data_IF_206445625508
#
_entry.id   IF_206445625508
#
_cell.length_a   1.000
_cell.length_b   1.000
_cell.length_c   1.000
_cell.angle_alpha   90.00
_cell.angle_beta   90.00
_cell.angle_gamma   90.00
#
_symmetry.space_group_name_H-M   'P 1'
#
loop_
_entity.id
_entity.type
_entity.pdbx_description
1 polymer ?
#
# COMPACT_ATOMS: atom_id res chain seq x y z
N UNK A 1 -4.31 -39.18 0.35
CA UNK A 1 -4.13 -37.65 1.57
C UNK A 1 -3.15 -37.02 1.45
N UNK A 2 -3.91 -35.52 1.15
CA UNK A 2 -3.43 -34.02 1.29
C UNK A 2 -2.27 -34.17 2.02
N UNK A 3 -0.55 -33.51 1.92
CA UNK A 3 -0.01 -32.85 3.13
C UNK A 3 0.02 -32.32 4.41
N UNK A 4 0.06 -32.62 5.17
CA UNK A 4 -0.43 -31.57 6.47
C UNK A 4 -0.37 -30.41 6.13
N UNK A 5 -1.09 -29.44 6.47
CA UNK A 5 -1.05 -28.05 6.53
C UNK A 5 -0.37 -27.58 7.25
N UNK A 6 0.80 -26.51 7.46
CA UNK A 6 1.84 -26.27 8.33
C UNK A 6 1.21 -24.68 9.17
N UNK A 7 -0.02 -24.54 8.60
CA UNK A 7 -1.03 -23.51 9.35
C UNK A 7 -1.18 -23.34 10.94
N UNK A 8 -1.24 -22.68 11.40
CA UNK A 8 -1.55 -22.34 12.67
C UNK A 8 -2.46 -21.22 12.81
N UNK A 9 -3.87 -21.76 13.27
CA UNK A 9 -4.40 -20.53 13.99
C UNK A 9 -3.85 -19.64 14.53
N UNK A 10 -2.87 -19.31 15.59
CA UNK A 10 -2.04 -18.45 16.24
C UNK A 10 -1.49 -17.87 14.85
N UNK A 11 -1.07 -18.00 13.67
CA UNK A 11 -0.49 -17.16 12.77
C UNK A 11 -1.52 -16.00 12.29
N UNK A 12 -2.92 -16.44 12.66
CA UNK A 12 -3.40 -14.89 12.27
C UNK A 12 -3.77 -13.54 12.83
N UNK A 13 -3.35 -14.22 14.03
CA UNK A 13 -3.05 -12.53 14.82
C UNK A 13 -1.41 -12.24 15.03
N UNK A 14 -0.73 -12.90 14.42
CA UNK A 14 0.76 -12.63 14.10
C UNK A 14 0.79 -11.91 13.12
N UNK A 15 -0.04 -12.27 11.63
CA UNK A 15 0.12 -12.30 10.75
C UNK A 15 -0.46 -10.39 10.78
N UNK A 16 -1.21 -10.31 11.36
CA UNK A 16 -2.40 -9.07 11.29
C UNK A 16 -1.39 -8.16 12.16
N UNK A 17 -0.38 -8.13 13.07
CA UNK A 17 0.60 -7.56 14.05
C UNK A 17 1.49 -7.35 12.80
N UNK A 18 2.13 -8.07 12.26
CA UNK A 18 2.96 -7.88 10.99
C UNK A 18 3.17 -6.89 10.17
N UNK A 19 1.35 -7.23 9.18
CA UNK A 19 1.19 -6.26 8.42
C UNK A 19 0.85 -4.65 9.01
N UNK A 20 0.35 -4.45 10.13
CA UNK A 20 -0.26 -3.41 11.10
C UNK A 20 1.37 -2.14 11.51
N UNK A 21 2.38 -3.02 11.25
CA UNK A 21 4.09 -2.57 10.77
C UNK A 21 4.07 -2.27 9.89
N UNK A 22 3.85 -2.69 8.42
CA UNK A 22 4.18 -2.42 7.06
C UNK A 22 4.32 -3.69 6.44
N UNK A 23 4.70 -4.84 6.90
CA UNK A 23 5.71 -5.72 6.20
C UNK A 23 4.42 -6.46 5.14
N UNK A 24 5.08 -6.57 4.21
CA UNK A 24 5.14 -7.23 2.56
C UNK A 24 4.74 -8.75 2.88
N UNK A 25 4.06 -9.15 1.36
CA UNK A 25 4.05 -10.83 1.37
C UNK A 25 5.02 -11.36 1.79
N UNK A 26 6.47 -10.84 0.85
CA UNK A 26 7.14 -11.48 1.23
C UNK A 26 8.10 -11.76 2.55
N UNK A 27 8.28 -10.86 3.17
CA UNK A 27 8.05 -10.14 4.94
C UNK A 27 7.57 -11.45 5.50
N UNK A 28 6.32 -11.59 5.41
CA UNK A 28 5.19 -12.67 5.51
C UNK A 28 5.42 -13.67 5.70
N UNK A 29 5.84 -14.19 4.59
CA UNK A 29 6.24 -15.56 3.99
C UNK A 29 7.90 -15.92 4.54
N UNK A 30 8.32 -14.78 4.85
CA UNK A 30 10.11 -15.09 5.67
C UNK A 30 9.52 -15.53 7.38
N UNK A 31 9.00 -14.58 7.60
CA UNK A 31 8.51 -14.61 8.82
C UNK A 31 8.14 -16.18 9.35
N UNK A 32 6.85 -16.46 8.64
CA UNK A 32 6.19 -18.01 8.97
C UNK A 32 7.29 -19.16 8.34
N UNK A 33 8.85 -18.54 7.89
CA UNK A 33 9.12 -19.96 7.40
C UNK A 33 8.88 -20.47 6.01
N UNK A 34 8.05 -19.82 5.16
CA UNK A 34 7.54 -20.51 4.03
C UNK A 34 7.64 -19.86 2.96
N UNK A 35 7.33 -20.11 1.96
CA UNK A 35 7.14 -19.45 0.62
C UNK A 35 5.83 -18.75 0.38
N UNK A 36 6.03 -17.88 -0.33
CA UNK A 36 5.13 -16.63 -1.02
C UNK A 36 3.80 -17.35 -1.59
N UNK A 37 4.05 -18.49 -2.13
CA UNK A 37 2.78 -19.47 -2.81
C UNK A 37 2.52 -19.88 -1.39
N UNK A 38 3.06 -20.54 -0.41
CA UNK A 38 2.27 -21.00 0.35
C UNK A 38 1.64 -20.08 1.19
N UNK A 39 2.36 -18.88 1.40
CA UNK A 39 1.35 -17.78 1.94
C UNK A 39 0.21 -17.23 0.88
N UNK A 40 0.28 -17.28 0.07
CA UNK A 40 -0.73 -17.03 -1.06
C UNK A 40 -1.89 -17.88 -0.97
N UNK A 41 -1.42 -19.57 -0.91
CA UNK A 41 -2.73 -20.95 -0.90
C UNK A 41 -3.15 -20.65 0.56
N UNK A 42 -2.04 -20.11 1.48
CA UNK A 42 -3.16 -19.68 2.75
C UNK A 42 -4.25 -18.82 3.27
N UNK A 43 -3.67 -17.82 2.45
CA UNK A 43 -4.69 -17.12 1.89
C UNK A 43 -6.73 -17.06 1.58
N UNK A 44 -6.11 -18.20 0.60
CA UNK A 44 -7.31 -18.69 -0.22
C UNK A 44 -7.99 -19.60 0.60
N UNK A 45 -7.46 -20.69 1.39
CA UNK A 45 -7.65 -21.38 1.69
C UNK A 45 -7.92 -20.84 3.07
N UNK A 46 -7.87 -20.16 3.89
CA UNK A 46 -8.27 -19.74 5.41
C UNK A 46 -8.76 -18.14 5.12
N UNK A 47 -10.23 -17.78 4.89
CA UNK A 47 -10.57 -16.94 4.77
C UNK A 47 -10.40 -15.79 5.96
N UNK A 48 -10.18 -16.33 7.40
CA UNK A 48 -9.75 -15.57 8.66
C UNK A 48 -8.63 -14.84 8.47
N UNK A 49 -7.16 -15.70 7.67
CA UNK A 49 -6.49 -15.23 7.53
C UNK A 49 -6.08 -14.13 7.01
N UNK A 50 -6.97 -14.39 5.48
CA UNK A 50 -7.09 -13.24 4.49
C UNK A 50 -7.55 -11.75 4.96
N UNK A 51 -8.40 -12.18 5.57
CA UNK A 51 -9.26 -10.71 6.66
C UNK A 51 -8.62 -10.24 7.68
N UNK A 52 -7.61 -10.81 8.48
CA UNK A 52 -6.65 -10.54 9.74
C UNK A 52 -5.12 -9.71 8.68
N UNK A 53 -4.82 -10.20 7.52
CA UNK A 53 -4.09 -9.86 6.50
C UNK A 53 -4.53 -7.82 6.38
N UNK A 54 -5.48 -8.08 5.44
CA UNK A 54 -6.46 -6.40 5.31
C UNK A 54 -6.41 -5.88 6.44
N UNK A 55 -7.26 -6.05 6.95
CA UNK A 55 -6.95 -5.41 8.78
C UNK A 55 -6.33 -4.84 9.43
N UNK A 56 -5.02 -5.61 9.07
CA UNK A 56 -3.28 -5.06 9.79
C UNK A 56 -2.63 -4.19 8.40
N UNK A 57 -3.02 -3.99 7.12
CA UNK A 57 -2.81 -3.33 6.24
C UNK A 57 -3.25 -1.81 6.49
N UNK A 58 -4.67 -2.21 6.49
CA UNK A 58 -4.99 -0.99 6.59
C UNK A 58 -4.80 0.52 7.36
N UNK A 59 -4.42 0.44 8.70
CA UNK A 59 -4.01 1.49 9.34
C UNK A 59 -2.36 1.62 8.54
N UNK A 60 -1.92 0.83 8.22
CA UNK A 60 -0.31 1.58 7.27
C UNK A 60 -0.38 1.91 6.26
N UNK A 61 -1.40 1.82 5.52
CA UNK A 61 -1.77 2.55 4.40
C UNK A 61 -2.15 3.57 4.68
N UNK A 62 -3.32 4.22 5.83
CA UNK A 62 -3.78 5.12 5.89
C UNK A 62 -2.58 6.11 6.18
N UNK A 63 -1.52 5.42 7.11
CA UNK A 63 -0.66 6.69 7.84
C UNK A 63 -0.24 7.14 6.44
N UNK A 64 0.02 6.51 5.24
CA UNK A 64 1.05 6.43 4.25
C UNK A 64 -0.12 7.84 3.66
N UNK A 65 -1.16 7.47 3.34
CA UNK A 65 -2.23 8.46 2.74
C UNK A 65 -2.59 9.65 3.52
N UNK A 66 -2.05 9.62 4.92
CA UNK A 66 -2.09 11.07 5.74
C UNK A 66 -0.78 11.79 4.96
N UNK A 67 -0.15 10.63 5.23
CA UNK A 67 1.36 11.95 5.21
C UNK A 67 1.40 12.33 3.63
N UNK A 68 0.91 11.53 2.78
CA UNK A 68 0.86 12.51 1.57
C UNK A 68 -0.26 13.69 1.28
N UNK A 69 -1.32 13.64 1.90
CA UNK A 69 -1.85 14.74 2.08
C UNK A 69 -1.25 15.73 2.56
N UNK A 70 -0.74 15.41 3.81
CA UNK A 70 0.07 16.49 4.35
C UNK A 70 1.52 17.35 3.45
N UNK A 71 2.06 16.48 3.10
CA UNK A 71 3.13 16.78 1.74
C UNK A 71 2.39 17.32 0.71
N UNK A 72 1.13 17.20 0.49
CA UNK A 72 0.58 18.02 -0.68
C UNK A 72 0.23 19.22 -0.44
N UNK A 73 -0.21 19.28 0.74
CA UNK A 73 -1.31 20.87 1.28
C UNK A 73 0.08 21.69 1.39
N UNK A 74 1.23 20.64 2.62
CA UNK A 74 1.94 21.30 3.52
C UNK A 74 1.80 21.42 4.91
N UNK A 75 2.83 21.54 5.63
CA UNK A 75 2.56 21.73 6.74
C UNK A 75 3.58 22.51 7.82
N UNK A 76 2.95 22.97 8.96
CA UNK A 76 4.50 23.30 9.82
C UNK A 76 4.80 22.16 10.94
N UNK A 77 5.97 22.00 11.39
CA UNK A 77 6.47 21.41 12.63
C UNK A 77 7.05 22.05 13.42
N UNK A 78 7.26 21.61 14.09
CA UNK A 78 8.48 22.26 15.85
C UNK A 78 9.72 21.41 15.61
N UNK A 79 10.75 22.14 15.64
CA UNK A 79 12.22 21.36 15.27
C UNK A 79 12.87 22.29 16.03
N UNK A 80 13.82 21.82 16.26
CA UNK A 80 15.34 22.28 16.75
C UNK A 80 16.02 22.81 15.93
N UNK A 81 16.63 24.21 15.99
CA UNK A 81 17.55 24.81 15.33
C UNK A 81 18.84 24.27 16.40
N UNK A 82 20.09 23.32 15.66
CA UNK A 82 21.34 23.35 16.35
C UNK A 82 22.23 24.15 15.80
N UNK A 83 22.71 24.82 16.33
CA UNK A 83 24.09 26.03 15.92
C UNK A 83 25.26 25.36 17.07
N UNK A 84 26.68 25.80 16.55
CA UNK A 84 27.76 26.07 17.55
C UNK A 84 27.74 27.46 17.38
N UNK A 85 27.77 28.22 18.60
CA UNK A 85 28.11 29.39 18.61
C UNK A 85 29.03 29.52 20.07
N UNK A 86 30.45 30.21 18.93
CA UNK A 86 31.55 30.34 20.18
C UNK A 86 32.27 29.16 21.14
N UNK A 87 31.91 28.01 19.78
CA UNK A 87 32.53 26.90 20.15
C UNK A 87 31.35 25.91 20.90
N UNK A 88 30.11 26.25 21.48
CA UNK A 88 28.88 25.99 22.36
C UNK A 88 27.79 25.40 21.45
N UNK A 89 27.25 24.39 21.52
CA UNK A 89 26.16 24.08 20.59
C UNK A 89 24.69 24.57 21.74
N UNK A 90 24.12 25.15 21.16
CA UNK A 90 23.01 26.36 21.00
C UNK A 90 22.02 25.53 20.45
N UNK A 91 21.00 25.23 20.90
CA UNK A 91 19.78 24.53 20.54
C UNK A 91 18.52 25.65 20.56
N UNK A 92 17.48 26.31 19.47
CA UNK A 92 16.61 26.94 19.77
C UNK A 92 15.59 26.12 19.03
N UNK A 93 14.52 26.37 19.78
CA UNK A 93 13.29 25.91 19.00
C UNK A 93 12.56 26.46 17.72
N UNK A 94 12.46 26.40 17.00
CA UNK A 94 11.52 27.14 15.46
C UNK A 94 10.63 26.35 15.40
N UNK A 95 9.22 26.86 14.62
CA UNK A 95 8.42 26.48 13.89
C UNK A 95 9.02 26.39 12.47
N UNK A 96 9.30 25.40 11.69
CA UNK A 96 9.64 25.36 10.47
C UNK A 96 8.22 24.66 9.60
N UNK A 97 8.16 25.44 8.35
CA UNK A 97 7.25 25.44 7.38
C UNK A 97 7.64 24.56 6.14
N UNK A 98 7.18 23.47 5.83
CA UNK A 98 7.36 22.62 5.03
C UNK A 98 6.33 22.98 3.78
N UNK A 99 6.47 23.80 2.70
CA UNK A 99 5.36 24.01 1.32
C UNK A 99 5.30 22.61 0.71
N UNK A 100 3.72 23.47 0.03
CA UNK A 100 3.29 22.13 -0.50
C UNK A 100 4.01 21.32 -1.45
N UNK A 101 4.49 20.28 -1.93
CA UNK A 101 4.90 19.45 -3.08
C UNK A 101 3.86 19.16 -4.29
N UNK A 102 4.63 19.68 -4.90
CA UNK A 102 3.93 19.55 -6.77
C UNK A 102 3.51 18.09 -7.25
N UNK A 103 4.64 17.49 -6.67
CA UNK A 103 4.98 15.76 -7.40
C UNK A 103 3.50 14.69 -6.39
N UNK A 104 3.29 15.43 -5.34
CA UNK A 104 2.30 15.22 -4.50
C UNK A 104 1.15 15.50 -5.02
N UNK A 105 0.72 16.67 -4.84
CA UNK A 105 -0.25 17.48 -5.25
C UNK A 105 -1.09 16.51 -6.53
N UNK A 106 -0.16 16.49 -7.20
CA UNK A 106 -0.48 15.60 -9.35
C UNK A 106 -0.70 14.62 -8.72
N UNK A 107 0.05 13.61 -7.85
CA UNK A 107 -0.66 12.35 -7.46
C UNK A 107 -1.97 11.83 -7.03
N UNK A 108 -2.38 12.98 -5.85
CA UNK A 108 -3.35 13.05 -5.32
C UNK A 108 -4.59 13.55 -6.24
N UNK A 109 -4.21 14.01 -7.02
CA UNK A 109 -5.29 15.33 -7.98
C UNK A 109 -5.92 14.13 -9.29
N UNK A 110 -4.79 13.43 -9.77
CA UNK A 110 -5.15 12.55 -10.62
C UNK A 110 -5.57 11.32 -10.26
N UNK A 111 -5.42 10.65 -8.98
CA UNK A 111 -6.43 9.53 -8.60
C UNK A 111 -7.84 9.81 -7.71
N UNK A 112 -7.73 10.60 -6.88
CA UNK A 112 -8.97 11.12 -6.72
C UNK A 112 -9.88 12.00 -7.36
N UNK A 113 -9.33 12.57 -8.33
CA UNK A 113 -10.35 13.34 -9.49
C UNK A 113 -9.78 13.68 -10.69
N UNK A 114 -9.86 11.96 -11.36
CA UNK A 114 -9.15 11.19 -12.65
C UNK A 114 -10.31 12.41 -13.86
N UNK A 115 -11.50 13.02 -13.28
CA UNK A 115 -12.27 13.68 -14.38
C UNK A 115 -11.53 14.94 -15.05
N UNK A 116 -11.09 15.60 -13.81
CA UNK A 116 -10.85 17.06 -14.14
C UNK A 116 -8.97 16.68 -14.51
N UNK A 117 -8.39 16.09 -13.72
CA UNK A 117 -6.84 15.99 -13.61
C UNK A 117 -5.99 14.86 -14.26
N UNK A 118 -7.06 13.96 -14.79
CA UNK A 118 -6.02 12.53 -15.46
C UNK A 118 -5.40 13.42 -16.64
N UNK A 119 -4.56 12.58 -17.21
CA UNK A 119 -3.54 12.53 -18.31
C UNK A 119 -4.66 12.45 -19.67
N UNK A 120 -4.89 13.32 -20.36
CA UNK A 120 -5.40 13.21 -21.81
C UNK A 120 -4.79 12.83 -22.61
N UNK A 121 -4.69 11.50 -23.09
CA UNK A 121 -4.28 11.25 -24.56
C UNK A 121 -5.12 11.16 -25.90
N UNK A 122 -4.56 12.40 -26.69
CA UNK A 122 -5.87 11.81 -27.44
C UNK A 122 -5.23 11.20 -28.51
N UNK A 123 -5.78 9.99 -28.79
CA UNK A 123 -5.62 8.91 -29.73
C UNK A 123 -6.51 8.65 -30.76
N UNK A 124 -5.84 9.23 -32.07
CA UNK A 124 -6.66 9.26 -33.30
C UNK A 124 -6.65 7.82 -33.75
N UNK A 125 -7.89 6.67 -33.68
CA UNK A 125 -7.89 5.67 -34.34
C UNK A 125 -8.27 6.49 -36.02
N UNK A 126 -7.88 5.92 -36.88
CA UNK A 126 -8.01 5.79 -38.15
C UNK A 126 -8.19 4.11 -38.53
N UNK A 127 -9.64 3.70 -39.04
CA UNK A 127 -9.70 2.57 -39.16
C UNK A 127 -11.13 1.82 -38.31
N UNK A 128 -11.40 1.14 -38.84
CA UNK A 128 -12.86 0.22 -38.48
C UNK A 128 -12.03 -1.00 -37.27
N UNK A 129 -12.34 -0.87 -35.76
CA UNK A 129 -12.21 -1.36 -35.27
C UNK A 129 -12.87 -2.64 -35.33
N UNK A 130 -12.46 -3.66 -35.74
CA UNK A 130 -13.49 -4.81 -34.89
C UNK A 130 -13.40 -5.62 -33.42
N UNK A 131 -14.20 -5.03 -32.62
CA UNK A 131 -14.70 -6.30 -31.63
C UNK A 131 -15.01 -7.83 -31.78
N UNK A 132 -14.36 -8.36 -31.68
CA UNK A 132 -14.68 -10.13 -31.20
C UNK A 132 -15.36 -9.97 -29.55
N UNK A 133 -16.28 -10.49 -29.72
CA UNK A 133 -16.66 -11.03 -27.90
C UNK A 133 -16.25 -12.51 -27.95
N UNK A 134 -15.31 -12.16 -26.93
CA UNK A 134 -15.09 -13.78 -26.57
C UNK A 134 -15.33 -13.45 -25.11
N UNK A 135 -16.35 -15.07 -25.51
CA UNK A 135 -17.09 -15.27 -24.27
C UNK A 135 -16.56 -16.93 -23.38
N UNK A 136 -16.10 -16.79 -22.47
CA UNK A 136 -15.27 -17.81 -21.27
C UNK A 136 -16.19 -18.40 -20.79
N UNK A 137 -16.30 -19.80 -21.43
CA UNK A 137 -17.65 -20.69 -20.89
C UNK A 137 -16.65 -21.49 -20.02
N UNK A 138 -17.23 -21.49 -18.93
CA UNK A 138 -16.40 -22.50 -17.76
C UNK A 138 -17.53 -23.55 -17.66
N UNK A 139 -16.49 -24.51 -18.61
CA UNK A 139 -17.08 -26.15 -18.28
C UNK A 139 -16.55 -26.50 -16.72
N UNK A 140 -17.96 -26.85 -16.40
CA UNK A 140 -17.90 -27.65 -15.07
C UNK A 140 -16.70 -29.00 -15.52
N UNK A 141 -15.89 -28.73 -14.50
CA UNK A 141 -15.10 -30.90 -14.93
C UNK A 141 -16.03 -31.83 -14.02
N UNK A 142 -16.99 -31.60 -13.63
CA UNK A 142 -17.86 -32.43 -13.06
C UNK A 142 -18.80 -33.06 -13.64
N UNK A 143 -18.62 -32.87 -14.65
CA UNK A 143 -20.01 -33.07 -15.80
C UNK A 143 -19.70 -34.79 -16.30
#
# INVERSE_FOLDING_TARGET
MGRPTDFKPEYIDQAREQCEQGATDQELADFFGVSARTLYRWKNNFPEFCQALKAGKAPADERVERSLFERAVGYERDEVDIRVVNGEIVQTPIRKFYPPDTTAAIFWLKNRKPSDWRDKTDVEHSGAVKFERIECVVVDPAG
#
